data_IF_840911435372
#
_entry.id   IF_840911435372
#
_cell.length_a   1.000
_cell.length_b   1.000
_cell.length_c   1.000
_cell.angle_alpha   90.00
_cell.angle_beta   90.00
_cell.angle_gamma   90.00
#
_symmetry.space_group_name_H-M   'P 1'
#
loop_
_entity.id
_entity.type
_entity.pdbx_description
1 polymer ?
#
# COMPACT_ATOMS: atom_id res chain seq x y z
N UNK A 1 -22.14 -6.06 -23.83
CA UNK A 1 -21.13 -5.89 -22.44
C UNK A 1 -21.24 -7.71 -22.30
N UNK A 2 -19.94 -8.35 -22.11
CA UNK A 2 -19.61 -9.56 -21.71
C UNK A 2 -19.67 -9.89 -20.03
N UNK A 3 -21.41 -10.12 -20.16
CA UNK A 3 -21.30 -10.62 -18.27
C UNK A 3 -20.13 -11.69 -18.13
N UNK A 4 -19.90 -12.69 -18.98
CA UNK A 4 -19.04 -13.84 -18.79
C UNK A 4 -17.62 -13.62 -17.88
N UNK A 5 -16.84 -12.53 -18.92
CA UNK A 5 -15.82 -11.84 -18.66
C UNK A 5 -16.22 -11.45 -16.92
N UNK A 6 -17.26 -10.71 -16.76
CA UNK A 6 -17.02 -9.54 -15.43
C UNK A 6 -17.39 -10.85 -14.44
N UNK A 7 -18.37 -11.98 -14.17
CA UNK A 7 -18.58 -13.10 -13.57
C UNK A 7 -17.03 -13.14 -13.27
N UNK A 8 -16.27 -14.17 -14.05
CA UNK A 8 -15.28 -14.76 -14.10
C UNK A 8 -14.05 -13.99 -13.22
N UNK A 9 -13.98 -12.37 -13.57
CA UNK A 9 -13.20 -11.59 -13.50
C UNK A 9 -13.46 -11.57 -11.59
N UNK A 10 -14.62 -11.05 -11.43
CA UNK A 10 -15.43 -10.90 -10.07
C UNK A 10 -14.79 -11.99 -8.95
N UNK A 11 -14.95 -13.05 -9.54
CA UNK A 11 -14.95 -13.96 -8.78
C UNK A 11 -13.49 -14.71 -8.67
N UNK A 12 -12.70 -14.56 -9.90
CA UNK A 12 -11.11 -14.49 -9.11
C UNK A 12 -10.24 -13.37 -8.30
N UNK A 13 -11.14 -12.09 -8.58
CA UNK A 13 -10.89 -11.14 -7.67
C UNK A 13 -11.13 -11.69 -5.83
N UNK A 14 -12.21 -12.14 -5.53
CA UNK A 14 -13.16 -12.46 -4.79
C UNK A 14 -11.58 -13.54 -3.52
N UNK A 15 -11.50 -14.39 -4.52
CA UNK A 15 -10.75 -15.75 -4.37
C UNK A 15 -8.89 -15.53 -4.24
N UNK A 16 -8.56 -14.76 -5.29
CA UNK A 16 -7.22 -14.74 -5.97
C UNK A 16 -6.39 -13.53 -4.83
N UNK A 17 -5.16 -13.39 -4.88
CA UNK A 17 -4.56 -13.09 -4.32
C UNK A 17 -4.98 -11.60 -4.14
N UNK A 18 -5.46 -10.75 -4.98
CA UNK A 18 -6.37 -9.57 -4.82
C UNK A 18 -7.02 -9.29 -3.45
N UNK A 19 -8.11 -9.87 -2.88
CA UNK A 19 -8.58 -9.94 -1.96
C UNK A 19 -6.90 -9.64 -0.55
N UNK A 20 -6.27 -10.53 -0.76
CA UNK A 20 -5.27 -10.25 0.48
C UNK A 20 -5.00 -8.89 0.62
N UNK A 21 -4.67 -8.38 -0.88
CA UNK A 21 -3.93 -7.03 -0.86
C UNK A 21 -4.72 -5.93 -0.22
N UNK A 22 -6.24 -5.88 -0.84
CA UNK A 22 -7.27 -4.92 -0.33
C UNK A 22 -7.18 -5.35 0.70
N UNK A 23 -7.52 -6.46 1.86
CA UNK A 23 -7.30 -6.71 2.63
C UNK A 23 -6.26 -5.98 3.60
N UNK A 24 -5.02 -5.97 3.14
CA UNK A 24 -4.29 -5.36 4.15
C UNK A 24 -4.25 -4.11 3.61
N UNK A 25 -4.56 -3.21 2.76
CA UNK A 25 -5.02 -1.60 2.68
C UNK A 25 -6.09 -1.77 3.87
N UNK A 26 -7.09 -2.05 3.38
CA UNK A 26 -7.98 -2.29 4.47
C UNK A 26 -7.79 -1.96 6.27
N UNK A 27 -6.94 -3.11 6.51
CA UNK A 27 -6.43 -3.10 7.98
C UNK A 27 -5.87 -1.76 8.23
N UNK A 28 -4.29 -1.59 7.36
CA UNK A 28 -3.80 -0.36 7.50
C UNK A 28 -4.74 1.06 7.29
N UNK A 29 -5.71 1.23 6.81
CA UNK A 29 -6.56 2.25 7.08
C UNK A 29 -7.61 2.25 8.11
N UNK A 30 -7.44 1.00 8.83
CA UNK A 30 -8.10 0.79 9.94
C UNK A 30 -7.14 1.36 11.18
N UNK A 31 -5.91 1.01 10.97
CA UNK A 31 -4.77 1.54 11.90
C UNK A 31 -5.32 2.74 11.97
N UNK A 32 -5.10 3.45 10.59
CA UNK A 32 -4.79 5.44 10.59
C UNK A 32 -6.20 6.02 11.16
N UNK A 33 -7.33 5.58 10.09
CA UNK A 33 -8.56 6.28 10.54
C UNK A 33 -9.33 5.54 11.73
N UNK A 34 -9.56 3.97 12.30
CA UNK A 34 -9.91 3.71 13.35
C UNK A 34 -9.61 4.43 14.62
N UNK A 35 -8.05 3.52 14.62
CA UNK A 35 -7.63 4.72 16.33
C UNK A 35 -7.26 6.00 16.12
N UNK A 36 -6.95 6.79 15.28
CA UNK A 36 -6.41 8.03 15.74
C UNK A 36 -7.48 9.18 15.12
N UNK A 37 -8.30 8.90 13.93
CA UNK A 37 -9.70 9.77 13.90
C UNK A 37 -9.08 10.45 12.12
N UNK A 38 -7.97 10.26 11.91
CA UNK A 38 -7.49 10.61 10.54
C UNK A 38 -7.54 9.99 9.71
N UNK A 39 -8.00 10.68 8.47
CA UNK A 39 -8.29 9.84 7.46
C UNK A 39 -7.25 10.10 6.40
N UNK A 40 -6.42 9.26 5.91
CA UNK A 40 -5.15 9.24 4.59
C UNK A 40 -5.43 8.40 3.51
N UNK A 41 -5.97 9.34 2.47
CA UNK A 41 -5.69 8.84 0.91
C UNK A 41 -4.58 8.81 0.57
N UNK A 42 -3.35 9.10 1.22
CA UNK A 42 -1.61 8.54 0.43
C UNK A 42 -1.34 7.40 0.54
N UNK A 43 -2.54 6.56 1.18
CA UNK A 43 -2.07 5.34 1.89
C UNK A 43 -1.80 4.18 0.73
N UNK A 44 -2.76 4.90 -0.25
CA UNK A 44 -2.16 4.04 -1.79
C UNK A 44 -0.68 4.04 -2.37
N UNK A 45 -0.37 5.31 -2.07
CA UNK A 45 0.87 5.56 -2.66
C UNK A 45 2.00 4.40 -1.92
N UNK A 46 1.92 4.58 -0.89
CA UNK A 46 3.03 3.93 -0.07
C UNK A 46 2.65 1.77 -0.15
N UNK A 47 1.41 1.98 -0.42
CA UNK A 47 1.70 0.38 -1.02
C UNK A 47 1.97 0.18 -2.19
N UNK A 48 2.32 1.04 -3.49
CA UNK A 48 2.41 0.97 -4.52
C UNK A 48 3.96 1.33 -4.69
N UNK A 49 4.40 2.21 -3.79
CA UNK A 49 6.04 2.27 -3.57
C UNK A 49 6.99 0.93 -2.95
N UNK A 50 5.77 0.55 -1.82
CA UNK A 50 6.63 -1.07 -1.58
C UNK A 50 6.74 -2.15 -2.67
N UNK A 51 5.63 -2.10 -3.51
CA UNK A 51 5.07 -3.28 -4.23
C UNK A 51 5.76 -3.16 -5.71
N UNK A 52 6.41 -1.63 -5.98
CA UNK A 52 7.23 -1.85 -7.20
C UNK A 52 8.99 -1.75 -6.37
N UNK A 53 9.12 -1.31 -5.37
CA UNK A 53 10.50 -1.78 -4.65
C UNK A 53 10.49 -3.35 -4.82
N UNK A 54 9.86 -4.28 -4.40
CA UNK A 54 9.91 -5.48 -4.10
C UNK A 54 9.95 -5.71 -5.91
N UNK A 55 9.15 -5.35 -6.75
CA UNK A 55 9.68 -5.37 -8.18
C UNK A 55 10.78 -5.42 -8.69
N UNK A 56 11.23 -3.97 -8.30
CA UNK A 56 13.01 -3.66 -8.78
C UNK A 56 13.79 -4.53 -7.89
N UNK A 57 13.81 -4.77 -6.70
CA UNK A 57 14.90 -5.48 -5.97
C UNK A 57 14.54 -7.26 -6.41
N UNK A 58 13.92 -8.00 -6.79
CA UNK A 58 13.94 -8.87 -7.21
C UNK A 58 14.09 -9.06 -8.93
N UNK A 59 13.26 -8.12 -9.55
CA UNK A 59 13.58 -8.62 -10.82
C UNK A 59 14.64 -7.88 -11.83
N UNK A 60 15.24 -6.63 -11.68
CA UNK A 60 15.96 -5.55 -11.94
C UNK A 60 17.23 -6.18 -11.17
N UNK A 61 17.37 -6.24 -10.57
CA UNK A 61 18.70 -6.47 -8.84
C UNK A 61 18.68 -7.89 -8.93
N UNK A 62 18.22 -8.95 -9.18
CA UNK A 62 18.16 -10.27 -9.12
C UNK A 62 19.17 -10.87 -7.62
N UNK A 63 18.06 -9.84 -6.54
CA UNK A 63 18.18 -10.25 -5.16
C UNK A 63 16.91 -10.86 -4.54
N UNK A 64 17.19 -12.22 -3.58
CA UNK A 64 16.57 -12.85 -3.18
C UNK A 64 15.62 -11.93 -2.74
N UNK A 65 14.16 -12.67 -2.71
CA UNK A 65 12.90 -12.24 -2.37
C UNK A 65 12.87 -11.97 -1.22
N UNK A 66 13.43 -12.01 -0.53
CA UNK A 66 13.50 -11.88 1.35
C UNK A 66 14.29 -11.50 1.77
N UNK A 67 15.41 -10.91 0.74
CA UNK A 67 16.13 -9.73 1.22
C UNK A 67 15.68 -8.58 0.35
N UNK A 68 14.95 -8.59 -0.57
CA UNK A 68 14.17 -7.58 -1.02
C UNK A 68 13.02 -7.38 -0.64
N UNK A 69 12.25 -7.91 0.06
CA UNK A 69 11.09 -7.86 1.33
C UNK A 69 11.81 -6.62 2.64
N UNK A 70 13.16 -7.36 3.21
CA UNK A 70 13.77 -6.92 4.21
C UNK A 70 14.14 -5.61 3.70
N UNK A 71 14.94 -5.02 2.49
CA UNK A 71 15.17 -3.50 1.85
C UNK A 71 14.08 -2.84 1.88
N UNK A 72 12.84 -3.30 0.94
CA UNK A 72 11.78 -2.34 1.23
C UNK A 72 10.53 -2.31 2.12
N UNK A 73 10.70 -2.87 3.45
CA UNK A 73 10.39 -2.34 4.55
C UNK A 73 11.31 -1.23 5.35
N UNK A 74 12.68 -1.15 5.16
CA UNK A 74 13.63 0.03 5.70
C UNK A 74 12.93 1.49 4.62
N UNK A 75 13.27 1.28 3.49
CA UNK A 75 12.68 1.93 2.43
C UNK A 75 11.21 2.60 2.58
N UNK A 76 10.44 1.84 2.77
CA UNK A 76 9.60 2.44 3.13
C UNK A 76 8.96 3.17 4.73
N UNK A 77 9.85 2.43 5.68
CA UNK A 77 10.11 3.26 6.69
C UNK A 77 10.78 4.55 6.42
N UNK A 78 11.86 4.99 5.62
CA UNK A 78 12.69 5.85 5.18
C UNK A 78 11.53 6.80 4.33
N UNK A 79 10.76 6.48 3.32
CA UNK A 79 9.74 7.37 2.98
C UNK A 79 8.84 7.69 3.96
N UNK A 80 8.40 6.77 4.71
CA UNK A 80 6.82 6.92 5.64
C UNK A 80 7.83 8.50 6.78
N UNK A 81 9.01 8.31 7.10
CA UNK A 81 9.90 9.58 7.98
C UNK A 81 9.76 10.76 7.11
N UNK A 82 10.42 10.51 5.80
CA UNK A 82 10.51 11.95 4.72
C UNK A 82 9.16 12.76 4.72
N UNK A 83 8.36 11.67 4.62
CA UNK A 83 6.86 12.17 4.28
C UNK A 83 5.96 12.49 6.09
N UNK A 84 6.64 11.66 6.19
CA UNK A 84 5.44 12.34 7.78
C UNK A 84 5.88 13.50 8.70
N UNK A 85 7.21 13.55 8.39
CA UNK A 85 7.83 14.85 9.01
C UNK A 85 6.97 16.19 8.60
N UNK A 86 7.04 16.40 7.55
CA UNK A 86 6.14 17.72 7.61
C UNK A 86 5.03 17.22 7.39
N UNK A 87 4.26 16.03 7.29
CA UNK A 87 2.80 16.40 7.55
C UNK A 87 2.36 15.98 8.72
N UNK A 88 3.09 16.07 9.75
CA UNK A 88 2.52 16.71 11.26
C UNK A 88 2.88 17.99 11.43
N UNK A 89 3.45 18.82 10.33
CA UNK A 89 2.91 20.35 10.48
C UNK A 89 2.03 20.73 9.78
N UNK A 90 0.84 19.81 9.76
CA UNK A 90 -0.34 20.09 8.81
C UNK A 90 -1.50 19.29 9.58
N UNK A 91 -3.14 21.08 9.80
CA UNK A 91 -3.94 20.23 10.65
C UNK A 91 -4.61 19.11 9.81
N UNK A 92 -5.20 18.64 11.21
CA UNK A 92 -5.40 16.85 10.69
C UNK A 92 -6.81 16.71 9.51
N UNK A 93 -7.24 18.45 9.27
CA UNK A 93 -7.85 17.86 7.91
C UNK A 93 -7.40 18.25 6.50
N UNK A 94 -5.90 18.84 6.46
CA UNK A 94 -5.18 18.55 5.31
C UNK A 94 -4.28 17.26 5.18
N UNK A 95 -4.58 16.54 6.54
CA UNK A 95 -3.83 15.23 6.30
C UNK A 95 -4.72 13.87 5.33
N UNK A 96 -5.51 14.24 5.26
CA UNK A 96 -6.67 13.33 4.45
C UNK A 96 -5.71 13.78 2.75
N UNK A 97 -5.48 15.31 2.38
CA UNK A 97 -5.36 15.64 1.03
C UNK A 97 -4.06 15.14 0.74
N UNK A 98 -3.11 14.89 1.25
CA UNK A 98 -1.39 14.50 0.94
C UNK A 98 -1.51 13.32 0.94
#
# INVERSE_FOLDING_TARGET
>A
MDWGFIFERTFSAMIGPEVMIYALAAVGLNVHFGYTGLMNFGQVGFMAAGAYGVGVTVFWLDWSFWIGIIFVFVYAAVLALLLGIPTLRLRADYLGLV
#
